data_IF_608158857170
#
_entry.id   IF_608158857170
#
_cell.length_a   1.000
_cell.length_b   1.000
_cell.length_c   1.000
_cell.angle_alpha   90.00
_cell.angle_beta   90.00
_cell.angle_gamma   90.00
#
_symmetry.space_group_name_H-M   'P 1'
#
loop_
_entity.id
_entity.type
_entity.pdbx_description
1 polymer ?
#
# COMPACT_ATOMS: atom_id res chain seq x y z
N UNK A 1 9.69 20.72 18.91
CA UNK A 1 10.40 19.71 19.88
C UNK A 1 9.88 18.35 18.51
N UNK A 2 10.63 17.44 18.22
CA UNK A 2 10.13 16.74 17.33
C UNK A 2 9.30 15.50 17.81
N UNK A 3 8.71 14.72 17.63
CA UNK A 3 8.25 13.74 18.27
C UNK A 3 8.72 12.51 17.58
N UNK A 4 8.45 11.59 19.56
CA UNK A 4 9.17 10.73 19.42
C UNK A 4 9.29 9.38 18.21
N UNK A 5 7.82 9.57 17.78
CA UNK A 5 7.26 8.32 16.93
C UNK A 5 8.49 8.85 15.68
N UNK A 6 7.69 9.99 14.92
CA UNK A 6 8.48 10.73 13.62
C UNK A 6 9.75 10.40 14.12
N UNK A 7 10.92 10.73 14.90
CA UNK A 7 12.42 10.30 15.03
C UNK A 7 12.49 9.04 14.71
N UNK A 8 11.42 8.16 15.07
CA UNK A 8 12.29 6.87 15.20
C UNK A 8 11.69 6.36 13.44
N UNK A 9 10.67 7.10 13.06
CA UNK A 9 10.15 6.35 11.32
C UNK A 9 11.54 6.81 10.46
N UNK A 10 12.31 8.26 10.62
CA UNK A 10 13.44 8.27 9.88
C UNK A 10 14.47 7.35 9.76
N UNK A 11 14.83 6.99 11.70
CA UNK A 11 15.60 5.91 11.56
C UNK A 11 15.51 4.55 11.39
N UNK A 12 13.90 4.37 10.66
CA UNK A 12 13.96 3.26 10.28
C UNK A 12 13.97 3.33 8.56
N UNK A 13 13.29 4.35 8.35
CA UNK A 13 14.36 5.14 6.75
C UNK A 13 15.72 4.85 6.81
N UNK A 14 16.41 5.33 7.49
CA UNK A 14 17.76 5.44 7.15
C UNK A 14 18.07 3.56 7.20
N UNK A 15 17.85 2.79 8.51
CA UNK A 15 17.95 1.51 8.05
C UNK A 15 17.97 0.72 7.59
N UNK A 16 16.64 1.28 6.78
CA UNK A 16 16.13 0.06 5.32
C UNK A 16 16.70 0.66 4.17
N UNK A 17 17.50 1.90 4.15
CA UNK A 17 18.68 2.90 3.20
C UNK A 17 19.65 1.78 3.19
N UNK A 18 20.35 1.71 4.30
CA UNK A 18 21.42 1.10 4.43
C UNK A 18 21.81 -0.61 4.05
N UNK A 19 20.73 -1.08 4.62
CA UNK A 19 20.23 -2.15 3.87
C UNK A 19 20.31 -2.71 2.85
N UNK A 20 19.77 -1.03 1.70
CA UNK A 20 19.39 -1.72 0.50
C UNK A 20 18.03 -2.55 0.10
N UNK A 21 17.25 -1.94 1.68
CA UNK A 21 16.23 -2.55 1.00
C UNK A 21 14.93 -1.41 0.01
N UNK A 22 15.73 -0.22 0.60
CA UNK A 22 14.90 1.48 0.15
C UNK A 22 15.94 2.01 -0.92
N UNK A 23 15.95 2.50 -1.82
CA UNK A 23 16.66 3.06 -3.08
C UNK A 23 16.60 4.65 -2.71
N UNK A 24 15.48 5.20 -2.22
CA UNK A 24 15.39 6.41 -2.47
C UNK A 24 14.11 7.26 -1.28
N UNK A 25 14.22 8.19 -0.62
CA UNK A 25 13.36 8.81 -0.24
C UNK A 25 12.16 9.09 -0.49
N UNK A 26 11.88 9.54 -1.96
CA UNK A 26 10.61 9.42 -2.61
C UNK A 26 10.09 7.83 -2.82
N UNK A 27 10.22 6.81 -2.99
CA UNK A 27 10.58 5.55 -2.96
C UNK A 27 9.69 5.66 -1.55
N UNK A 28 10.63 5.47 -0.68
CA UNK A 28 9.70 4.41 0.55
C UNK A 28 9.09 5.92 1.48
N UNK A 29 8.10 7.57 1.06
CA UNK A 29 7.29 8.40 0.62
C UNK A 29 6.39 7.62 0.13
N UNK A 30 6.72 7.39 -1.22
CA UNK A 30 5.01 6.65 -2.24
C UNK A 30 4.83 5.28 -1.39
N UNK A 31 5.84 4.30 -0.88
CA UNK A 31 5.75 3.46 -0.50
C UNK A 31 4.72 3.33 1.03
N UNK A 32 5.12 4.14 1.80
CA UNK A 32 4.41 4.69 3.32
C UNK A 32 3.27 5.27 3.10
N UNK A 33 2.57 5.76 1.99
CA UNK A 33 1.28 6.97 1.87
C UNK A 33 1.49 7.74 1.92
N UNK A 34 2.69 8.41 1.74
CA UNK A 34 3.11 9.72 2.19
C UNK A 34 3.67 10.27 0.89
N UNK A 35 3.54 11.71 0.43
CA UNK A 35 4.52 12.70 -0.02
C UNK A 35 6.19 13.19 -0.02
N UNK A 36 7.22 13.61 -0.62
CA UNK A 36 8.36 13.47 -0.18
C UNK A 36 8.49 14.86 0.58
N UNK A 37 7.79 16.03 0.37
CA UNK A 37 7.32 16.70 1.31
C UNK A 37 7.17 16.81 2.53
N UNK A 38 6.25 15.58 2.56
CA UNK A 38 5.81 15.30 3.90
C UNK A 38 6.92 14.67 4.77
N UNK A 39 7.82 14.48 4.24
CA UNK A 39 8.84 12.97 4.43
C UNK A 39 9.81 14.07 5.45
N UNK A 40 10.02 14.97 4.41
CA UNK A 40 10.71 16.56 4.92
C UNK A 40 10.47 17.17 6.27
N UNK A 41 8.84 17.38 6.28
CA UNK A 41 8.25 18.34 7.35
C UNK A 41 8.28 17.41 8.51
N UNK A 42 8.40 16.03 8.49
CA UNK A 42 7.97 14.60 9.81
C UNK A 42 9.85 15.01 9.95
N UNK A 43 11.18 15.07 9.42
CA UNK A 43 12.45 14.97 9.58
C UNK A 43 12.38 16.25 10.27
N UNK A 44 11.91 17.63 9.72
CA UNK A 44 12.67 18.69 10.52
C UNK A 44 11.45 18.93 11.72
N UNK A 45 10.22 18.19 11.90
CA UNK A 45 9.86 18.18 13.22
C UNK A 45 8.68 19.15 12.95
N UNK A 46 8.14 19.70 11.69
CA UNK A 46 6.70 20.46 11.07
C UNK A 46 5.59 19.44 11.43
N UNK A 47 5.75 18.16 11.30
CA UNK A 47 4.86 17.33 11.26
C UNK A 47 5.08 16.14 12.08
N UNK A 48 4.21 15.96 12.58
CA UNK A 48 3.63 14.49 13.61
C UNK A 48 3.21 13.33 12.26
N UNK A 49 3.81 11.91 12.32
CA UNK A 49 3.31 10.53 11.84
C UNK A 49 1.79 10.79 12.01
N UNK A 50 0.97 10.40 11.23
CA UNK A 50 -0.09 9.45 11.72
C UNK A 50 0.07 7.60 11.83
N UNK A 51 -0.87 7.52 12.49
CA UNK A 51 -1.12 5.73 12.22
C UNK A 51 -0.95 5.02 10.90
N UNK A 52 -1.59 5.47 9.54
CA UNK A 52 -1.88 4.83 8.69
C UNK A 52 -0.20 4.75 8.26
N UNK A 53 0.78 5.68 8.50
CA UNK A 53 1.94 5.68 8.02
C UNK A 53 2.81 4.95 9.00
N UNK A 54 3.04 4.39 9.85
CA UNK A 54 2.97 3.67 11.37
C UNK A 54 2.57 2.01 10.61
N UNK A 55 1.42 1.61 10.07
CA UNK A 55 1.02 0.81 9.90
C UNK A 55 1.49 0.10 8.92
N UNK A 56 1.80 0.97 7.76
CA UNK A 56 2.31 0.96 6.17
C UNK A 56 3.72 0.52 6.44
N UNK A 57 4.51 1.29 7.33
CA UNK A 57 5.99 1.28 7.70
C UNK A 57 6.22 -0.54 8.22
N UNK A 58 5.28 -1.10 8.88
CA UNK A 58 4.98 -2.24 9.22
C UNK A 58 4.91 -3.57 8.28
N UNK A 59 3.63 -3.32 7.33
CA UNK A 59 3.30 -3.89 6.21
C UNK A 59 4.27 -4.10 5.53
N UNK A 60 4.93 -3.06 4.88
CA UNK A 60 5.98 -3.27 3.34
C UNK A 60 7.06 -3.04 3.90
N UNK A 61 7.45 -2.61 5.12
CA UNK A 61 8.60 -2.91 5.40
C UNK A 61 9.05 -4.32 6.76
N UNK A 62 8.18 -4.74 7.59
CA UNK A 62 8.48 -4.97 7.78
C UNK A 62 8.89 -4.62 9.50
N UNK A 63 9.15 -2.94 9.54
CA UNK A 63 9.52 -2.55 10.50
C UNK A 63 8.30 -2.65 11.76
N UNK A 64 9.01 -2.88 13.16
CA UNK A 64 8.81 -3.29 14.68
C UNK A 64 7.44 -2.20 14.96
N UNK A 65 6.53 -2.28 14.68
CA UNK A 65 5.80 -1.38 15.67
C UNK A 65 6.02 -1.34 17.38
N UNK A 66 6.36 -2.17 18.10
CA UNK A 66 7.18 -1.76 19.29
C UNK A 66 8.48 -0.80 19.11
N UNK A 67 9.09 -1.20 18.26
CA UNK A 67 10.04 0.08 17.87
C UNK A 67 9.65 1.36 17.41
N UNK A 68 8.61 1.23 17.00
CA UNK A 68 8.11 2.44 16.00
C UNK A 68 7.26 3.80 17.62
N UNK A 69 6.08 2.77 17.74
CA UNK A 69 5.33 3.19 18.92
C UNK A 69 6.37 3.51 20.35
N UNK A 70 6.86 2.22 20.78
CA UNK A 70 7.75 2.52 21.80
C UNK A 70 8.78 2.52 21.82
N UNK A 71 9.34 2.25 21.11
CA UNK A 71 11.09 2.91 20.86
C UNK A 71 12.10 1.66 21.72
N UNK A 72 11.70 0.30 21.71
CA UNK A 72 12.34 -0.57 22.11
C UNK A 72 12.55 -1.40 21.15
N UNK A 73 14.38 -2.56 20.88
CA UNK A 73 14.63 -2.85 19.96
C UNK A 73 13.58 -4.39 20.02
N UNK A 74 13.75 -4.79 18.60
CA UNK A 74 14.38 -4.69 17.22
C UNK A 74 14.27 -3.89 15.99
N UNK A 75 14.57 -3.17 15.08
CA UNK A 75 14.23 -2.38 14.25
C UNK A 75 12.94 -2.97 13.33
N UNK A 76 13.67 -3.86 12.93
CA UNK A 76 13.38 -5.13 12.18
C UNK A 76 12.36 -5.92 12.95
N UNK A 77 11.18 -6.28 12.90
CA UNK A 77 10.05 -7.47 13.54
C UNK A 77 10.47 -8.68 12.03
N UNK A 78 11.14 -10.22 12.30
CA UNK A 78 11.05 -10.95 11.61
C UNK A 78 9.87 -11.82 11.35
N UNK A 79 9.03 -11.68 12.30
CA UNK A 79 7.47 -12.68 12.35
C UNK A 79 6.30 -11.35 11.25
N UNK A 80 6.67 -10.22 10.99
CA UNK A 80 6.15 -9.13 10.51
C UNK A 80 5.52 -10.05 9.27
N UNK A 81 6.72 -10.72 8.46
CA UNK A 81 5.89 -11.54 7.11
C UNK A 81 4.56 -12.74 7.76
N UNK A 82 5.00 -13.14 8.67
CA UNK A 82 4.04 -14.51 8.73
C UNK A 82 2.53 -13.75 8.95
N UNK A 83 2.20 -13.12 9.34
CA UNK A 83 0.83 -12.23 10.07
C UNK A 83 -0.04 -11.87 8.69
N UNK A 84 0.81 -11.63 7.52
CA UNK A 84 0.41 -10.65 6.97
C UNK A 84 0.06 -11.01 5.26
N UNK A 85 1.04 -12.44 5.13
CA UNK A 85 0.60 -13.08 4.25
C UNK A 85 -0.73 -13.98 4.06
N UNK A 86 -1.35 -14.46 4.89
CA UNK A 86 -2.57 -14.96 4.97
C UNK A 86 -3.45 -14.03 4.28
N UNK A 87 -3.71 -12.77 5.23
CA UNK A 87 -4.70 -11.77 4.96
C UNK A 87 -4.48 -11.20 3.39
N UNK A 88 -3.33 -11.25 3.37
CA UNK A 88 -3.02 -10.75 1.68
C UNK A 88 -3.54 -11.82 0.67
N UNK A 89 -3.22 -12.83 0.84
CA UNK A 89 -3.35 -13.63 0.21
C UNK A 89 -5.15 -13.73 -0.10
N UNK A 90 -5.96 -13.84 0.90
CA UNK A 90 -7.60 -13.71 1.08
C UNK A 90 -8.32 -12.55 0.59
N UNK A 91 -7.60 -11.73 0.58
CA UNK A 91 -7.64 -10.22 -0.47
C UNK A 91 -7.06 -10.49 -1.58
N UNK A 92 -6.04 -10.98 -1.97
CA UNK A 92 -6.05 -11.43 -3.63
C UNK A 92 -6.65 -12.48 -4.26
N UNK A 93 -7.54 -13.45 -3.52
CA UNK A 93 -8.43 -14.08 -3.70
C UNK A 93 -9.74 -13.48 -4.10
N UNK A 94 -10.48 -12.49 -3.30
CA UNK A 94 -11.32 -11.71 -3.51
C UNK A 94 -11.27 -11.01 -4.61
N UNK A 95 -10.24 -9.99 -4.65
CA UNK A 95 -10.10 -9.22 -6.09
C UNK A 95 -10.47 -9.88 -7.29
N UNK A 96 -9.49 -11.66 -6.92
CA UNK A 96 -9.62 -12.23 -8.59
C UNK A 96 -11.22 -12.88 -8.74
N UNK A 97 -11.99 -12.97 -7.58
CA UNK A 97 -13.54 -12.90 -8.28
C UNK A 97 -13.98 -12.21 -8.41
N UNK A 98 -13.93 -10.99 -7.83
CA UNK A 98 -14.58 -9.47 -8.46
C UNK A 98 -14.13 -9.30 -10.44
N UNK A 99 -12.75 -9.65 -10.69
CA UNK A 99 -12.68 -9.60 -11.40
C UNK A 99 -13.06 -10.46 -12.38
N UNK A 100 -13.11 -11.91 -11.88
CA UNK A 100 -14.19 -13.11 -13.18
C UNK A 100 -15.44 -12.77 -12.91
N UNK A 101 -16.33 -12.22 -12.62
CA UNK A 101 -17.50 -11.46 -12.41
C UNK A 101 -17.77 -10.18 -13.45
N UNK A 102 -16.87 -9.03 -13.47
CA UNK A 102 -16.82 -8.38 -14.01
C UNK A 102 -16.48 -8.91 -15.64
N UNK A 103 -15.92 -9.75 -15.99
CA UNK A 103 -15.33 -10.58 -17.06
C UNK A 103 -16.69 -11.01 -17.81
N UNK A 104 -17.51 -12.04 -16.67
CA UNK A 104 -19.16 -12.11 -17.07
C UNK A 104 -19.54 -11.19 -17.51
N UNK A 105 -19.48 -10.52 -16.80
CA UNK A 105 -20.82 -9.29 -17.04
C UNK A 105 -20.61 -8.12 -18.41
N UNK A 106 -19.07 -8.10 -18.72
CA UNK A 106 -18.66 -7.61 -20.06
C UNK A 106 -18.92 -8.50 -21.24
N UNK A 107 -18.85 -9.69 -21.41
CA UNK A 107 -19.53 -10.66 -22.05
C UNK A 107 -20.35 -10.28 -22.41
N UNK A 108 -21.47 -10.38 -21.25
CA UNK A 108 -22.85 -10.42 -21.40
C UNK A 108 -23.33 -8.94 -22.45
N UNK A 109 -22.62 -8.00 -21.59
CA UNK A 109 -23.06 -7.01 -22.41
C UNK A 109 -22.71 -6.72 -23.75
N UNK A 110 -21.59 -7.11 -23.87
CA UNK A 110 -21.11 -7.39 -25.40
C UNK A 110 -22.06 -8.26 -26.57
N UNK A 111 -22.47 -9.07 -25.80
CA UNK A 111 -23.49 -9.97 -26.70
C UNK A 111 -24.72 -9.24 -26.73
N UNK A 112 -25.51 -8.02 -25.65
CA UNK A 112 -26.63 -7.62 -26.10
C UNK A 112 -26.28 -6.56 -26.96
N UNK A 113 -25.03 -5.37 -26.99
CA UNK A 113 -24.83 -4.88 -27.66
C UNK A 113 -24.46 -5.22 -29.50
N UNK A 114 -24.05 -6.37 -29.74
CA UNK A 114 -24.06 -7.18 -31.15
C UNK A 114 -25.46 -7.42 -31.29
N UNK A 115 -26.89 -7.93 -30.41
CA UNK A 115 -28.29 -7.93 -30.84
C UNK A 115 -28.49 -6.47 -31.07
N UNK A 116 -28.44 -5.54 -30.47
CA UNK A 116 -28.89 -4.27 -30.92
C UNK A 116 -28.90 -4.05 -31.95
N UNK A 117 -26.94 -3.69 -32.04
CA UNK A 117 -26.94 -3.28 -33.44
C UNK A 117 -27.25 -4.29 -34.53
N UNK A 118 -27.50 -5.36 -34.37
CA UNK A 118 -28.41 -6.56 -35.44
C UNK A 118 -29.36 -5.85 -35.57
N UNK A 119 -30.51 -5.50 -34.85
CA UNK A 119 -32.08 -5.04 -34.96
C UNK A 119 -31.86 -3.85 -35.52
N UNK A 120 -30.79 -2.87 -35.25
CA UNK A 120 -30.99 -1.88 -35.90
C UNK A 120 -30.87 -1.58 -37.03
N UNK A 121 -29.66 -2.80 -38.04
CA UNK A 121 -29.86 -2.88 -38.86
C UNK A 121 -30.55 -3.48 -40.09
N UNK A 122 -31.18 -4.63 -39.79
CA UNK A 122 -32.26 -4.69 -40.20
C UNK A 122 -33.30 -3.32 -40.04
N UNK A 123 -33.57 -2.93 -38.97
CA UNK A 123 -34.84 -1.72 -39.44
C UNK A 123 -34.76 -0.82 -40.02
N UNK A 124 -33.15 -0.41 -40.80
CA UNK A 124 -32.74 0.67 -41.10
C UNK A 124 -32.20 0.23 -42.79
N UNK A 125 -32.51 -1.07 -43.18
CA UNK A 125 -33.04 -1.54 -44.78
C UNK A 125 -34.39 -1.20 -44.61
#
# INVERSE_FOLDING_TARGET
>A
MKHPVSVRLIKAYDHLKDRGIVTSQKEFAIACGFSDTHFNELRDGVRNTNLSVITNLYIKFGVSLTYLVIGKPPIMDKDAKKEIAPELARQLEEERDKVRTLEREREQLLKLLAFYQEELKEKLK
#
